data_IF_502204121214
#
_entry.id   IF_502204121214
#
_cell.length_a   1.000
_cell.length_b   1.000
_cell.length_c   1.000
_cell.angle_alpha   90.00
_cell.angle_beta   90.00
_cell.angle_gamma   90.00
#
_symmetry.space_group_name_H-M   'P 1'
#
loop_
_entity.id
_entity.type
_entity.pdbx_description
1 polymer ?
#
# COMPACT_ATOMS: atom_id res chain seq x y z
N UNK A 1 -54.49 -13.86 10.96
CA UNK A 1 -54.12 -12.42 9.85
C UNK A 1 -52.88 -12.49 11.08
N UNK A 2 -52.89 -11.62 12.41
CA UNK A 2 -51.74 -10.67 12.70
C UNK A 2 -50.26 -11.29 12.79
N UNK A 3 -50.61 -12.59 12.83
CA UNK A 3 -49.37 -13.45 13.17
C UNK A 3 -48.86 -13.84 11.48
N UNK A 4 -49.46 -13.64 11.04
CA UNK A 4 -49.04 -13.86 9.58
C UNK A 4 -47.77 -12.52 8.98
N UNK A 5 -49.08 -11.42 9.68
CA UNK A 5 -48.30 -10.05 9.14
C UNK A 5 -47.28 -10.26 10.16
N UNK A 6 -46.75 -10.22 11.15
CA UNK A 6 -45.63 -10.22 11.77
C UNK A 6 -44.36 -11.46 11.43
N UNK A 7 -44.65 -12.61 10.90
CA UNK A 7 -43.79 -13.44 10.50
C UNK A 7 -43.28 -12.76 9.01
N UNK A 8 -44.37 -11.97 8.21
CA UNK A 8 -43.40 -11.50 6.85
C UNK A 8 -42.79 -10.21 7.04
N UNK A 9 -43.13 -9.43 8.40
CA UNK A 9 -42.35 -8.31 8.47
C UNK A 9 -40.99 -8.89 8.87
N UNK A 10 -41.15 -9.66 9.86
CA UNK A 10 -40.00 -10.39 10.67
C UNK A 10 -38.64 -10.94 9.12
N UNK A 11 -39.29 -11.76 8.82
CA UNK A 11 -39.30 -12.42 6.67
C UNK A 11 -38.11 -10.79 6.61
N UNK A 12 -38.76 -10.16 6.33
CA UNK A 12 -38.89 -8.74 5.96
C UNK A 12 -37.54 -7.93 6.40
N UNK A 13 -37.14 -7.68 7.41
CA UNK A 13 -35.89 -7.56 8.32
C UNK A 13 -35.33 -8.09 8.08
N UNK A 14 -35.26 -9.52 8.38
CA UNK A 14 -34.03 -10.51 8.18
C UNK A 14 -33.51 -10.69 6.81
N UNK A 15 -34.11 -10.61 5.81
CA UNK A 15 -33.76 -9.98 4.50
C UNK A 15 -32.98 -8.54 4.58
N UNK A 16 -33.51 -7.73 5.19
CA UNK A 16 -33.19 -6.01 4.78
C UNK A 16 -31.48 -6.30 5.43
N UNK A 17 -31.42 -6.82 6.94
CA UNK A 17 -30.06 -7.16 7.67
C UNK A 17 -29.01 -8.08 6.93
N UNK A 18 -29.84 -9.26 6.02
CA UNK A 18 -28.89 -10.06 5.35
C UNK A 18 -27.95 -9.26 4.10
N UNK A 19 -28.62 -8.01 3.41
CA UNK A 19 -28.46 -7.41 2.45
C UNK A 19 -27.51 -6.56 2.83
N UNK A 20 -27.95 -5.36 3.94
CA UNK A 20 -26.97 -5.01 4.93
C UNK A 20 -25.23 -5.50 4.59
N UNK A 21 -25.83 -6.46 5.46
CA UNK A 21 -24.04 -6.69 6.26
C UNK A 21 -23.84 -7.13 4.77
N UNK A 22 -24.08 -7.46 3.72
CA UNK A 22 -23.38 -8.38 2.13
C UNK A 22 -23.19 -6.82 1.84
N UNK A 23 -23.68 -5.66 1.57
CA UNK A 23 -23.35 -4.50 1.17
C UNK A 23 -22.43 -3.98 1.49
N UNK A 24 -22.18 -3.77 3.00
CA UNK A 24 -20.93 -3.59 4.28
C UNK A 24 -19.72 -4.33 3.81
N UNK A 25 -19.72 -5.43 3.80
CA UNK A 25 -18.28 -6.77 3.08
C UNK A 25 -18.12 -6.33 1.55
N UNK A 26 -18.65 -6.07 1.00
CA UNK A 26 -18.59 -5.53 -0.62
C UNK A 26 -18.38 -4.39 -0.65
N UNK A 27 -18.31 -3.38 0.53
CA UNK A 27 -17.92 -2.01 0.53
C UNK A 27 -16.60 -1.82 1.04
N UNK A 28 -16.40 -2.73 2.63
CA UNK A 28 -15.49 -2.50 3.47
C UNK A 28 -14.16 -3.63 3.34
N UNK A 29 -14.50 -4.65 2.40
CA UNK A 29 -13.81 -5.97 2.46
C UNK A 29 -12.87 -6.48 1.26
N UNK A 30 -11.25 -6.57 1.12
CA UNK A 30 -10.63 -6.90 0.18
C UNK A 30 -11.31 -8.77 -0.22
N UNK A 31 -11.84 -8.60 -1.14
CA UNK A 31 -11.88 -9.97 -1.47
C UNK A 31 -10.99 -11.02 -1.92
N UNK A 32 -9.68 -10.90 -1.68
CA UNK A 32 -8.62 -11.85 -1.75
C UNK A 32 -8.74 -12.38 -0.35
N UNK A 33 -8.16 -11.15 0.53
CA UNK A 33 -7.68 -11.37 1.84
C UNK A 33 -8.61 -11.79 2.61
N UNK A 34 -10.01 -11.33 2.47
CA UNK A 34 -10.77 -11.28 3.54
C UNK A 34 -10.83 -10.31 4.73
N UNK A 35 -9.43 -9.30 4.35
CA UNK A 35 -9.52 -8.24 5.37
C UNK A 35 -10.32 -6.76 5.36
N UNK A 36 -9.66 -6.04 5.73
CA UNK A 36 -10.00 -4.39 5.55
C UNK A 36 -9.70 -4.11 4.37
N UNK A 37 -10.24 -3.61 3.30
CA UNK A 37 -9.95 -2.82 2.10
C UNK A 37 -9.04 -1.75 2.11
N UNK A 38 -8.97 -0.66 1.13
CA UNK A 38 -8.88 0.97 1.73
C UNK A 38 -9.34 1.88 1.91
N UNK A 39 -10.77 1.38 1.64
CA UNK A 39 -11.56 2.51 2.13
C UNK A 39 -12.28 1.92 3.55
N UNK A 40 -12.30 0.91 4.16
CA UNK A 40 -11.82 0.78 5.07
C UNK A 40 -10.91 0.98 6.52
N UNK A 41 -9.91 0.95 5.23
CA UNK A 41 -8.64 1.73 6.10
C UNK A 41 -8.63 2.76 6.27
N UNK A 42 -9.28 4.01 5.08
CA UNK A 42 -8.87 5.23 5.49
C UNK A 42 -10.25 5.85 6.52
N UNK A 43 -11.70 4.90 6.91
CA UNK A 43 -12.42 5.58 7.84
C UNK A 43 -11.68 4.60 9.23
N UNK A 44 -11.06 3.79 9.56
CA UNK A 44 -10.20 3.55 10.82
C UNK A 44 -9.09 4.10 10.85
N UNK A 45 -8.63 4.73 9.79
CA UNK A 45 -7.87 6.09 9.99
C UNK A 45 -8.25 7.32 10.69
N UNK A 46 -9.35 7.78 10.25
CA UNK A 46 -10.06 8.77 10.50
C UNK A 46 -10.47 8.81 12.56
N UNK A 47 -10.97 7.27 12.77
CA UNK A 47 -11.23 7.03 14.12
C UNK A 47 -9.95 7.16 14.95
N UNK A 48 -8.76 6.45 14.35
CA UNK A 48 -7.57 6.38 15.32
C UNK A 48 -6.61 7.70 15.12
N UNK A 49 -6.87 8.94 13.95
CA UNK A 49 -6.52 10.00 13.88
C UNK A 49 -6.56 11.10 15.38
N UNK A 50 -7.98 10.88 15.48
CA UNK A 50 -8.47 11.55 16.63
C UNK A 50 -8.01 11.16 18.28
N UNK A 51 -7.52 10.18 17.72
CA UNK A 51 -7.02 10.12 19.56
C UNK A 51 -5.35 9.96 19.54
N UNK A 52 -4.86 10.42 18.24
CA UNK A 52 -3.31 10.70 17.72
C UNK A 52 -2.58 11.91 18.18
N UNK A 53 -1.66 11.74 19.01
CA UNK A 53 -0.67 12.74 19.31
C UNK A 53 0.05 12.94 17.65
N UNK A 54 0.19 14.28 17.46
CA UNK A 54 1.63 14.20 16.40
C UNK A 54 2.83 13.72 16.57
N UNK A 55 3.41 13.23 15.49
CA UNK A 55 4.79 12.47 15.49
C UNK A 55 4.92 11.17 16.33
N UNK A 56 3.44 10.68 16.46
CA UNK A 56 3.63 9.26 17.08
C UNK A 56 3.70 7.90 16.17
N UNK A 57 3.13 8.24 14.78
CA UNK A 57 2.72 6.74 14.18
C UNK A 57 3.32 7.53 12.42
N UNK A 58 4.06 6.60 12.07
CA UNK A 58 4.17 6.76 10.51
C UNK A 58 3.35 5.70 9.43
N UNK A 59 2.78 6.18 8.74
CA UNK A 59 2.10 5.48 7.81
C UNK A 59 3.17 4.74 6.13
N UNK A 60 3.07 3.58 6.58
CA UNK A 60 3.75 2.65 5.44
C UNK A 60 3.02 2.51 3.97
N UNK A 61 4.32 2.49 3.44
CA UNK A 61 3.52 2.22 1.96
C UNK A 61 4.74 1.09 1.50
N UNK A 62 3.79 -0.37 1.55
CA UNK A 62 4.99 -1.71 0.68
C UNK A 62 4.33 -1.68 -0.41
N UNK A 63 5.19 -2.27 -1.50
CA UNK A 63 5.07 -3.18 -2.75
C UNK A 63 5.76 -3.90 -3.44
N UNK A 64 5.15 -5.54 -3.54
CA UNK A 64 6.04 -6.45 -3.80
C UNK A 64 6.52 -5.95 -5.42
N UNK A 65 7.83 -6.24 -4.87
CA UNK A 65 8.89 -5.69 -6.39
C UNK A 65 9.02 -7.26 -7.13
N UNK A 66 8.65 -7.03 -8.64
CA UNK A 66 8.46 -7.73 -9.51
C UNK A 66 7.18 -8.58 -9.53
N UNK A 67 6.03 -8.69 -8.48
CA UNK A 67 4.84 -9.04 -8.35
C UNK A 67 4.40 -9.90 -9.74
N UNK A 68 4.46 -8.98 -10.93
CA UNK A 68 4.36 -9.51 -12.45
C UNK A 68 5.07 -10.47 -12.74
N UNK A 69 5.91 -10.57 -12.55
CA UNK A 69 6.88 -11.89 -13.21
C UNK A 69 6.63 -13.05 -12.00
N UNK A 70 6.29 -12.87 -10.91
CA UNK A 70 5.93 -14.00 -10.45
C UNK A 70 4.19 -14.65 -10.87
N UNK A 71 3.16 -14.05 -11.01
CA UNK A 71 2.50 -14.01 -11.85
C UNK A 71 2.52 -14.79 -13.51
N UNK A 72 3.56 -14.13 -14.06
CA UNK A 72 3.55 -14.99 -15.27
C UNK A 72 4.40 -16.15 -15.33
N UNK A 73 5.54 -16.78 -14.39
CA UNK A 73 6.08 -18.11 -14.11
C UNK A 73 5.51 -19.04 -13.50
N UNK A 74 4.03 -18.57 -12.62
CA UNK A 74 3.51 -19.58 -11.62
C UNK A 74 2.27 -19.30 -11.58
N UNK A 75 1.67 -18.40 -12.52
CA UNK A 75 0.61 -18.27 -12.37
C UNK A 75 -0.55 -17.29 -11.50
N UNK A 76 -1.59 -17.12 -11.92
CA UNK A 76 -2.71 -16.05 -10.54
C UNK A 76 -2.61 -16.51 -9.23
N UNK A 77 -2.74 -17.78 -9.11
CA UNK A 77 -3.45 -18.42 -8.27
C UNK A 77 -2.33 -18.32 -7.31
N UNK A 78 -1.00 -18.45 -7.59
CA UNK A 78 -0.05 -18.20 -7.35
C UNK A 78 0.33 -17.53 -6.31
N UNK A 79 0.44 -16.30 -7.54
CA UNK A 79 0.17 -14.65 -6.47
C UNK A 79 -0.87 -14.12 -5.43
N UNK A 80 -1.90 -14.84 -5.86
CA UNK A 80 -3.46 -15.22 -4.99
C UNK A 80 -2.67 -15.41 -3.42
N UNK A 81 -2.25 -16.66 -3.51
CA UNK A 81 -1.69 -17.48 -2.46
C UNK A 81 -0.71 -16.14 -1.28
N UNK A 82 0.35 -15.71 -2.51
CA UNK A 82 1.23 -15.14 -1.89
C UNK A 82 0.96 -13.79 -1.23
N UNK A 83 0.07 -13.13 -2.00
CA UNK A 83 -0.95 -11.91 -1.21
C UNK A 83 -1.49 -12.42 -0.06
N UNK A 84 -2.11 -13.33 -0.41
CA UNK A 84 -2.84 -13.93 1.00
C UNK A 84 -1.94 -14.00 2.53
N UNK A 85 -0.74 -14.66 2.15
CA UNK A 85 0.17 -14.51 3.40
C UNK A 85 0.73 -13.28 3.64
N UNK A 86 1.27 -12.69 2.60
CA UNK A 86 1.45 -11.25 3.22
C UNK A 86 0.89 -10.95 3.93
N UNK A 87 -0.58 -10.42 3.51
CA UNK A 87 -1.60 -9.92 4.49
C UNK A 87 -1.59 -10.53 5.59
N UNK A 88 -1.42 -12.25 5.58
CA UNK A 88 -1.71 -12.56 6.93
C UNK A 88 -0.19 -12.45 8.09
N UNK A 89 0.31 -12.58 7.14
CA UNK A 89 2.08 -12.47 7.80
C UNK A 89 2.19 -10.82 8.32
N UNK A 90 1.31 -9.79 8.19
CA UNK A 90 1.70 -8.47 7.78
C UNK A 90 0.66 -8.62 9.60
N UNK A 91 -0.78 -9.03 9.31
CA UNK A 91 -1.86 -8.61 10.06
C UNK A 91 -1.26 -9.40 11.81
N UNK A 92 -0.50 -10.32 11.27
CA UNK A 92 -0.50 -10.71 13.16
C UNK A 92 1.10 -10.13 13.15
N UNK A 93 1.71 -9.53 12.93
CA UNK A 93 2.67 -8.40 13.56
C UNK A 93 2.09 -7.43 13.97
N UNK A 94 0.61 -6.51 13.44
CA UNK A 94 -0.25 -5.58 13.89
C UNK A 94 -0.59 -5.43 15.26
N UNK A 95 -0.36 -4.44 16.17
CA UNK A 95 -0.23 -4.17 17.39
C UNK A 95 -1.46 -2.89 17.94
N UNK A 96 -2.38 -3.11 18.89
CA UNK A 96 -3.03 -2.27 19.17
C UNK A 96 -2.43 -0.74 18.90
N UNK A 97 -3.78 -0.46 18.09
CA UNK A 97 -3.68 1.10 17.75
C UNK A 97 -2.89 1.39 16.29
N UNK A 98 -2.68 0.41 15.73
CA UNK A 98 -2.23 0.12 14.66
C UNK A 98 -3.17 -0.53 13.26
N UNK A 99 -2.45 -0.18 12.06
CA UNK A 99 -4.12 -0.63 11.12
C UNK A 99 -2.62 -1.37 9.83
N UNK A 100 -3.75 -2.15 9.10
CA UNK A 100 -3.17 -2.78 7.57
C UNK A 100 -4.13 -3.00 6.89
N UNK A 101 -4.03 -2.81 5.64
CA UNK A 101 -4.53 -3.05 4.29
C UNK A 101 -3.93 -3.22 3.14
N UNK A 102 -4.76 -4.11 2.76
CA UNK A 102 -4.16 -4.33 1.14
C UNK A 102 -5.16 -3.35 0.21
N UNK A 103 -4.19 -2.53 -0.38
CA UNK A 103 -4.74 -1.27 -1.07
C UNK A 103 -5.32 -2.18 -2.49
N UNK A 104 -4.45 -2.33 -3.14
CA UNK A 104 -4.47 -2.98 -5.08
C UNK A 104 -3.71 -4.23 -5.36
N UNK A 105 -4.04 -4.91 -6.38
CA UNK A 105 -2.65 -5.48 -6.47
C UNK A 105 -1.76 -6.25 -5.30
N UNK A 106 -0.63 -5.70 -5.43
CA UNK A 106 0.30 -6.23 -4.95
C UNK A 106 1.28 -4.88 -3.89
N UNK A 107 -0.11 -4.15 -3.51
CA UNK A 107 0.12 -2.56 -2.53
C UNK A 107 -0.64 -3.23 -0.92
N UNK A 108 0.24 -2.45 0.21
CA UNK A 108 -0.22 -2.90 1.43
C UNK A 108 0.31 -1.23 1.78
N UNK A 109 -0.66 -0.95 2.38
CA UNK A 109 -0.61 0.08 3.41
C UNK A 109 -0.57 -0.13 4.82
N UNK A 110 0.54 0.64 5.69
CA UNK A 110 0.26 0.19 7.23
C UNK A 110 0.30 1.63 8.52
N UNK A 111 -0.47 1.79 8.98
CA UNK A 111 -0.22 2.70 10.18
C UNK A 111 0.33 2.24 10.91
N UNK A 112 1.50 2.45 11.63
CA UNK A 112 2.19 1.99 12.53
C UNK A 112 2.56 3.17 13.59
N UNK A 113 2.56 2.59 14.86
CA UNK A 113 2.78 3.28 16.12
C UNK A 113 4.55 3.22 16.14
N UNK A 114 5.48 3.89 15.48
CA UNK A 114 6.77 4.04 15.34
C UNK A 114 6.70 5.32 14.70
N UNK A 115 8.01 5.56 15.31
CA UNK A 115 8.00 7.47 14.98
C UNK A 115 9.54 7.56 14.65
N UNK A 116 10.69 6.87 15.01
CA UNK A 116 11.69 6.96 14.91
C UNK A 116 12.21 5.86 13.15
N UNK A 117 13.13 5.95 12.42
CA UNK A 117 13.51 5.48 11.28
C UNK A 117 14.18 4.36 11.75
N UNK A 118 14.83 4.34 12.83
CA UNK A 118 15.49 2.85 13.38
C UNK A 118 14.10 2.13 13.61
N UNK A 119 12.78 2.87 14.54
CA UNK A 119 12.15 1.60 14.48
C UNK A 119 10.95 1.20 13.81
N UNK A 120 10.70 2.16 12.37
CA UNK A 120 10.07 2.03 11.41
C UNK A 120 10.77 0.69 10.96
N UNK A 121 12.47 0.69 10.45
CA UNK A 121 12.77 -0.01 9.70
C UNK A 121 12.70 -1.25 10.76
N UNK A 122 13.03 -1.73 11.87
CA UNK A 122 13.17 -2.96 12.47
C UNK A 122 11.60 -3.54 12.47
N UNK A 123 10.59 -2.95 12.48
CA UNK A 123 9.40 -3.58 12.20
C UNK A 123 9.07 -3.68 11.27
N UNK A 124 9.58 -3.27 9.57
CA UNK A 124 9.63 -3.80 8.46
C UNK A 124 10.33 -5.35 8.16
N UNK A 125 11.80 -5.09 8.48
CA UNK A 125 12.59 -6.65 8.96
C UNK A 125 11.99 -7.56 9.67
N UNK A 126 11.53 -7.96 10.37
CA UNK A 126 10.72 -7.81 11.21
C UNK A 126 8.91 -8.74 10.55
N UNK A 127 8.51 -7.76 10.00
CA UNK A 127 7.48 -8.60 9.00
C UNK A 127 7.95 -9.04 7.56
N UNK A 128 9.12 -8.28 6.66
CA UNK A 128 10.14 -9.07 5.94
C UNK A 128 10.07 -10.35 6.22
N UNK A 129 10.91 -10.77 7.33
CA UNK A 129 11.46 -12.16 7.97
C UNK A 129 10.41 -13.20 7.78
N UNK A 130 8.94 -12.65 8.39
CA UNK A 130 8.07 -13.32 8.54
C UNK A 130 7.43 -14.08 7.28
N UNK A 131 7.58 -12.65 6.73
CA UNK A 131 6.71 -12.88 4.96
C UNK A 131 7.81 -13.60 4.44
N UNK A 132 8.74 -14.53 4.46
CA UNK A 132 9.47 -14.96 3.50
C UNK A 132 10.13 -15.79 4.66
N UNK A 133 9.73 -16.58 5.83
CA UNK A 133 9.11 -17.82 6.52
C UNK A 133 8.31 -18.55 5.62
N UNK A 134 7.47 -18.20 5.05
CA UNK A 134 6.57 -19.10 4.02
C UNK A 134 7.72 -19.82 3.11
N UNK A 135 8.09 -19.53 2.40
CA UNK A 135 9.18 -19.97 1.51
C UNK A 135 10.00 -21.84 2.06
N UNK A 136 9.53 -21.93 2.94
CA UNK A 136 10.06 -23.34 3.71
C UNK A 136 9.13 -24.12 3.84
N UNK A 137 7.69 -23.72 3.85
CA UNK A 137 6.09 -24.86 3.64
C UNK A 137 6.08 -25.01 2.36
N UNK A 138 6.29 -24.22 1.25
CA UNK A 138 5.91 -24.57 -0.66
C UNK A 138 6.84 -24.79 -0.73
N UNK A 139 7.26 -25.94 -2.08
CA UNK A 139 8.46 -25.98 -3.02
C UNK A 139 8.60 -24.79 -3.86
N UNK A 140 8.14 -23.59 -3.86
CA UNK A 140 8.61 -22.79 -4.10
C UNK A 140 9.62 -21.67 -3.27
N UNK A 141 10.68 -21.59 -3.64
CA UNK A 141 11.50 -20.94 -3.11
C UNK A 141 11.70 -19.24 -3.60
N UNK A 142 10.79 -18.62 -3.26
CA UNK A 142 10.95 -17.32 -3.97
C UNK A 142 11.20 -16.11 -2.49
N UNK A 143 12.06 -15.69 -2.56
CA UNK A 143 12.62 -15.11 -1.64
C UNK A 143 11.68 -13.38 -2.06
N UNK A 144 10.66 -13.09 -1.81
CA UNK A 144 9.89 -11.90 -1.74
C UNK A 144 10.76 -10.92 -1.09
N UNK A 145 10.84 -9.45 -2.36
CA UNK A 145 11.43 -7.79 -1.75
C UNK A 145 10.37 -7.21 -1.76
N UNK A 146 10.29 -6.52 -0.72
CA UNK A 146 9.30 -5.25 -0.48
C UNK A 146 9.98 -3.87 -1.03
N UNK A 147 9.63 -2.83 -1.71
CA UNK A 147 9.80 -1.61 -2.20
C UNK A 147 8.94 -1.25 -0.57
N UNK A 148 9.65 -0.01 0.14
CA UNK A 148 9.21 0.64 1.25
C UNK A 148 9.37 2.23 1.19
N UNK A 149 8.32 2.55 1.25
CA UNK A 149 8.12 4.19 2.12
C UNK A 149 7.36 4.36 2.74
N UNK A 150 7.65 5.67 3.66
CA UNK A 150 7.56 5.50 4.41
C UNK A 150 7.11 7.22 4.51
N UNK A 151 6.20 8.07 5.70
CA UNK A 151 5.63 9.05 5.87
C UNK A 151 5.45 9.37 7.09
N UNK A 152 6.19 10.03 8.06
CA UNK A 152 5.69 10.50 9.34
C UNK A 152 4.73 10.92 9.62
N UNK A 153 3.27 11.05 10.34
CA UNK A 153 2.28 11.63 11.02
C UNK A 153 2.89 12.59 11.68
N UNK A 154 3.21 14.13 11.03
CA UNK A 154 3.02 15.24 11.50
C UNK A 154 2.11 15.80 11.75
N UNK A 155 1.18 15.78 11.36
CA UNK A 155 -0.49 16.20 10.89
C UNK A 155 -1.27 15.05 11.23
N UNK A 156 -2.17 14.97 12.35
CA UNK A 156 -3.15 13.72 12.16
C UNK A 156 -4.42 14.05 11.75
N UNK A 157 -4.96 15.70 11.49
CA UNK A 157 -5.84 15.21 11.01
C UNK A 157 -5.63 16.10 9.24
N UNK A 158 -4.25 15.93 8.81
CA UNK A 158 -4.38 15.92 7.43
C UNK A 158 -4.89 14.47 6.58
N UNK A 159 -5.49 14.76 5.48
CA UNK A 159 -6.00 14.05 4.52
C UNK A 159 -5.59 12.35 4.47
N UNK A 160 -5.90 11.24 4.73
CA UNK A 160 -5.28 10.02 4.99
C UNK A 160 -4.50 10.27 2.91
N UNK A 161 -5.27 10.55 1.91
CA UNK A 161 -5.14 10.49 0.96
C UNK A 161 -4.02 11.18 0.75
N UNK A 162 -3.61 12.23 1.00
CA UNK A 162 -2.39 12.93 1.08
C UNK A 162 -0.91 12.40 1.72
N UNK A 163 -1.14 11.62 2.52
CA UNK A 163 -0.25 10.75 3.68
C UNK A 163 0.18 9.42 2.43
N UNK A 164 -1.12 8.80 1.99
CA UNK A 164 -1.01 7.66 1.05
C UNK A 164 -0.10 8.22 0.01
N UNK A 165 -0.14 9.24 -0.40
CA UNK A 165 0.61 9.81 -1.48
C UNK A 165 1.99 10.66 -0.78
N UNK A 166 2.23 10.77 -0.32
CA UNK A 166 3.94 10.71 0.49
C UNK A 166 4.45 9.55 0.54
N UNK A 167 4.04 8.77 1.19
CA UNK A 167 4.34 6.86 1.42
C UNK A 167 4.48 6.86 0.42
N UNK A 168 3.89 6.97 -0.90
CA UNK A 168 4.30 6.04 -2.36
C UNK A 168 4.94 7.04 -3.02
N UNK A 169 5.62 8.47 -3.01
CA UNK A 169 6.52 9.07 -3.54
C UNK A 169 7.86 8.72 -2.90
N UNK A 170 7.66 8.45 -1.25
CA UNK A 170 9.29 8.42 -0.89
C UNK A 170 9.32 6.79 -1.33
N UNK A 171 8.58 5.40 -1.44
CA UNK A 171 8.94 4.31 -2.23
C UNK A 171 9.65 4.27 -3.45
N UNK A 172 8.96 5.43 -4.13
CA UNK A 172 9.49 5.18 -5.61
C UNK A 172 10.64 5.99 -5.60
N UNK A 173 10.89 6.85 -4.43
CA UNK A 173 12.38 7.48 -4.32
C UNK A 173 13.42 6.35 -3.76
N UNK A 174 13.01 5.55 -3.42
CA UNK A 174 13.67 3.96 -2.61
C UNK A 174 15.16 3.83 -3.42
N UNK A 175 16.09 4.26 -2.47
CA UNK A 175 17.84 3.96 -3.54
C UNK A 175 18.20 2.55 -3.40
N UNK A 176 18.32 2.65 -2.22
CA UNK A 176 18.84 1.28 -1.42
C UNK A 176 17.98 0.13 -1.38
N UNK A 177 17.66 -1.08 -1.71
CA UNK A 177 16.94 -2.15 -1.88
C UNK A 177 16.74 -2.63 -0.01
N UNK A 178 15.54 -2.77 0.27
CA UNK A 178 15.74 -3.40 1.80
C UNK A 178 15.83 -2.39 2.92
N UNK A 179 15.84 -0.64 2.52
CA UNK A 179 16.15 0.07 3.07
C UNK A 179 14.23 0.68 3.03
N UNK A 180 13.94 1.52 3.92
CA UNK A 180 12.79 2.40 4.16
C UNK A 180 12.80 3.67 3.77
N UNK A 181 12.44 3.91 2.84
CA UNK A 181 12.88 5.72 2.10
C UNK A 181 11.79 6.11 2.65
N UNK A 182 12.16 7.55 3.38
CA UNK A 182 11.13 8.46 4.20
C UNK A 182 10.87 9.67 3.53
N UNK A 183 9.71 10.17 3.31
CA UNK A 183 9.28 11.25 2.77
C UNK A 183 9.58 12.08 3.15
N UNK A 184 10.49 13.11 2.85
CA UNK A 184 11.10 14.44 3.50
C UNK A 184 10.90 15.53 2.45
N UNK A 185 11.98 16.83 2.78
CA UNK A 185 11.39 17.60 1.71
C UNK A 185 11.91 18.06 0.37
N UNK A 186 12.92 17.03 0.59
CA UNK A 186 14.23 16.59 -0.95
C UNK A 186 13.12 15.98 -2.29
N UNK A 187 12.44 15.10 -1.52
CA UNK A 187 11.23 14.32 -1.98
C UNK A 187 10.62 15.26 -2.64
N UNK A 188 9.58 15.80 -1.98
CA UNK A 188 8.90 17.18 -2.37
C UNK A 188 9.49 18.26 -3.03
N UNK A 189 10.42 18.36 -3.08
CA UNK A 189 10.88 19.50 -4.16
C UNK A 189 11.50 18.69 -5.29
N UNK A 190 11.97 17.81 -5.14
CA UNK A 190 12.03 16.52 -6.72
C UNK A 190 10.47 16.82 -7.46
N UNK A 191 9.75 16.11 -6.92
CA UNK A 191 8.54 15.99 -7.21
C UNK A 191 7.70 17.43 -7.58
N UNK A 192 8.01 18.09 -7.29
CA UNK A 192 7.50 19.69 -7.57
C UNK A 192 8.29 20.19 -8.85
N UNK A 193 9.69 19.58 -9.26
CA UNK A 193 10.54 20.14 -10.02
C UNK A 193 9.92 19.27 -11.19
N UNK A 194 9.58 18.21 -11.29
CA UNK A 194 9.76 16.94 -12.22
C UNK A 194 8.17 17.77 -12.57
N UNK A 195 7.03 17.84 -11.94
CA UNK A 195 5.80 18.37 -12.37
C UNK A 195 6.00 19.99 -13.34
N UNK A 196 6.81 20.69 -12.81
CA UNK A 196 7.39 21.78 -13.60
C UNK A 196 7.80 21.35 -14.93
N UNK A 197 8.83 20.65 -15.20
CA UNK A 197 9.33 20.34 -16.04
C UNK A 197 8.20 19.72 -17.16
N UNK A 198 7.12 18.97 -16.68
CA UNK A 198 6.40 18.19 -17.79
C UNK A 198 5.02 19.59 -17.69
N UNK A 199 5.06 20.39 -17.20
CA UNK A 199 3.65 21.74 -17.76
C UNK A 199 4.66 22.39 -18.93
N UNK A 200 5.90 22.48 -18.48
CA UNK A 200 7.04 23.38 -19.73
C UNK A 200 7.10 22.59 -21.25
N UNK A 201 6.59 21.27 -20.41
CA UNK A 201 7.41 20.12 -22.17
C UNK A 201 6.63 20.67 -23.28
N UNK A 202 5.26 20.94 -23.74
CA UNK A 202 4.24 21.53 -24.78
C UNK A 202 5.13 22.72 -25.12
N UNK A 203 4.99 23.58 -24.74
CA UNK A 203 5.63 25.25 -24.57
C UNK A 203 7.26 25.12 -25.10
N UNK A 204 7.59 23.77 -24.49
CA UNK A 204 9.37 23.69 -24.95
C UNK A 204 9.32 23.61 -26.12
N UNK A 205 8.76 22.28 -26.95
CA UNK A 205 8.62 21.95 -28.12
C UNK A 205 8.03 22.83 -29.01
N UNK A 206 6.72 23.47 -28.63
CA UNK A 206 6.41 24.65 -29.83
C UNK A 206 7.45 25.28 -29.94
N UNK A 207 8.44 26.28 -28.70
CA UNK A 207 9.55 27.37 -29.10
C UNK A 207 10.88 26.32 -29.46
N UNK A 208 10.80 25.06 -29.57
CA UNK A 208 11.98 24.16 -30.29
C UNK A 208 13.52 24.12 -29.39
N UNK A 209 12.85 24.45 -27.73
CA UNK A 209 14.15 24.34 -27.30
C UNK A 209 14.79 23.07 -27.29
N UNK A 210 14.13 21.91 -27.82
CA UNK A 210 14.84 20.78 -27.65
C UNK A 210 16.02 20.94 -28.79
N UNK A 211 17.08 20.04 -28.21
CA UNK A 211 18.16 19.85 -29.39
C UNK A 211 18.54 18.43 -29.59
N UNK A 212 18.39 17.86 -30.91
CA UNK A 212 19.21 16.18 -30.91
C UNK A 212 20.37 15.97 -30.78
N UNK A 213 21.07 15.42 -30.11
CA UNK A 213 22.06 14.94 -30.01
C UNK A 213 22.20 13.55 -30.69
N UNK A 214 23.35 13.41 -31.27
CA UNK A 214 23.81 11.58 -31.88
C UNK A 214 24.81 11.33 -31.31
N UNK A 215 25.41 10.32 -30.45
CA UNK A 215 26.37 10.13 -30.08
C UNK A 215 26.75 7.98 -31.03
N UNK A 216 27.30 8.57 -31.30
CA UNK A 216 27.82 7.01 -32.42
C UNK A 216 28.38 5.95 -31.43
N UNK A 217 27.78 4.97 -31.82
CA UNK A 217 27.96 3.57 -31.16
C UNK A 217 29.08 2.83 -31.96
N UNK A 218 30.27 2.90 -31.56
CA UNK A 218 31.27 2.06 -32.68
C UNK A 218 31.29 0.47 -31.97
N UNK A 219 30.82 -0.26 -33.21
CA UNK A 219 31.62 -2.13 -32.60
C UNK A 219 33.08 -2.17 -32.23
N UNK A 220 33.53 -2.38 -31.35
CA UNK A 220 34.88 -2.76 -31.35
C UNK A 220 34.21 -4.44 -31.50
N UNK A 221 35.26 -4.25 -32.88
CA UNK A 221 35.72 -5.90 -33.01
C UNK A 221 37.03 -6.29 -32.57
N UNK A 222 36.84 -7.21 -31.70
CA UNK A 222 37.84 -8.26 -31.74
C UNK A 222 38.75 -9.23 -32.25
#
# INVERSE_FOLDING_TARGET
>A
IICVSFLFLYGMAQIYRSNQRQLEQIAFTDPLTGGSNLASFQLQYQDLASQMDPNTHTLVYLNVKGFKLINENFGVQEGDNILKHIYHALMSNIRPYELATRANTDQFFLCLREHTLEGVQARLDAMTKAINTFSLYTNIHHYLTLQEGACLIDDPELNIVILQARARAACNHQTQPDICSFYNGEIMQRMNREQELIALFETSLENRDFQVYLQPKVRLCD
#
